data_IF_304858717191
#
_entry.id   IF_304858717191
#
_cell.length_a   1.000
_cell.length_b   1.000
_cell.length_c   1.000
_cell.angle_alpha   90.00
_cell.angle_beta   90.00
_cell.angle_gamma   90.00
#
_symmetry.space_group_name_H-M   'P 1'
#
loop_
_entity.id
_entity.type
_entity.pdbx_description
1 polymer ?
#
# COMPACT_ATOMS: atom_id res chain seq x y z
N UNK A 1 -3.07 -22.34 18.24
CA UNK A 1 -3.25 -21.11 18.55
C UNK A 1 -2.72 -19.93 17.84
N UNK A 2 -1.52 -20.03 17.67
CA UNK A 2 -0.47 -18.59 16.93
C UNK A 2 -0.87 -18.29 15.30
N UNK A 3 -1.37 -19.09 14.68
CA UNK A 3 -2.05 -18.78 13.36
C UNK A 3 -3.24 -17.69 13.61
N UNK A 4 -4.16 -17.90 14.53
CA UNK A 4 -5.30 -17.01 14.78
C UNK A 4 -4.83 -15.67 14.83
N UNK A 5 -3.64 -15.05 15.30
CA UNK A 5 -3.28 -13.50 15.45
C UNK A 5 -2.88 -13.29 14.24
N UNK A 6 -2.45 -14.01 13.18
CA UNK A 6 -1.69 -13.71 12.03
C UNK A 6 -3.02 -13.46 11.46
N UNK A 7 -4.30 -14.09 11.04
CA UNK A 7 -5.46 -13.61 10.19
C UNK A 7 -5.93 -12.34 10.69
N UNK A 8 -5.73 -11.53 12.10
CA UNK A 8 -6.25 -10.62 12.66
C UNK A 8 -6.17 -9.54 11.50
N UNK A 9 -4.25 -9.31 11.10
CA UNK A 9 -3.72 -8.89 10.39
C UNK A 9 -4.09 -8.42 9.10
N UNK A 10 -4.82 -9.43 8.41
CA UNK A 10 -5.28 -9.94 7.17
C UNK A 10 -6.73 -8.82 7.39
N UNK A 11 -7.35 -8.93 8.15
CA UNK A 11 -8.69 -8.32 8.20
C UNK A 11 -8.79 -6.59 8.64
N UNK A 12 -7.46 -6.48 9.35
CA UNK A 12 -7.32 -5.54 9.74
C UNK A 12 -6.77 -4.19 8.91
N UNK A 13 -5.91 -4.80 8.25
CA UNK A 13 -5.34 -3.90 6.82
C UNK A 13 -6.18 -3.82 5.92
N UNK A 14 -6.98 -4.87 5.60
CA UNK A 14 -8.25 -4.54 4.67
C UNK A 14 -9.51 -3.77 4.65
N UNK A 15 -9.63 -3.99 6.38
CA UNK A 15 -10.85 -2.62 6.66
C UNK A 15 -10.19 -1.39 6.50
N UNK A 16 -8.70 -1.27 7.28
CA UNK A 16 -8.13 0.20 7.35
C UNK A 16 -8.09 0.68 6.22
N UNK A 17 -7.53 0.10 5.24
CA UNK A 17 -7.11 0.86 4.09
C UNK A 17 -7.22 0.09 2.64
N UNK A 18 -8.01 -1.09 2.64
CA UNK A 18 -8.44 -1.33 1.41
C UNK A 18 -10.00 -1.59 1.41
N UNK A 19 -11.05 -0.90 2.25
CA UNK A 19 -12.22 -0.82 2.29
C UNK A 19 -13.05 -1.90 2.49
N UNK A 20 -12.49 -3.30 3.12
CA UNK A 20 -13.61 -4.04 3.22
C UNK A 20 -15.40 -4.09 3.64
N UNK A 21 -14.96 -2.99 4.80
CA UNK A 21 -16.42 -2.33 5.22
C UNK A 21 -17.48 -1.54 4.79
N UNK A 22 -16.75 -0.81 3.39
CA UNK A 22 -16.94 0.52 2.56
C UNK A 22 -18.37 0.12 1.92
N UNK A 23 -18.31 -0.74 1.31
CA UNK A 23 -19.79 -0.95 0.41
C UNK A 23 -20.91 -1.35 1.03
N UNK A 24 -21.70 -0.55 1.22
CA UNK A 24 -22.92 -0.03 1.56
C UNK A 24 -24.64 -0.84 0.48
N UNK A 25 -24.21 -1.59 -0.18
CA UNK A 25 -25.26 -2.47 -1.08
C UNK A 25 -25.71 -3.21 -0.11
N UNK A 26 -27.35 -3.29 -0.72
CA UNK A 26 -28.48 -3.99 -0.11
C UNK A 26 -28.48 -5.76 -1.21
N UNK A 27 -27.61 -5.72 -2.39
CA UNK A 27 -27.41 -7.02 -2.80
C UNK A 27 -26.59 -7.50 -2.13
N UNK A 28 -26.84 -8.92 -2.25
CA UNK A 28 -25.63 -10.04 -1.50
C UNK A 28 -24.52 -10.36 -2.44
N UNK A 29 -24.62 -10.59 -3.87
CA UNK A 29 -23.46 -10.68 -5.05
C UNK A 29 -23.07 -9.95 -4.80
N UNK A 30 -23.34 -8.27 -5.02
CA UNK A 30 -22.01 -6.81 -4.42
C UNK A 30 -21.46 -7.04 -3.49
N UNK A 31 -21.75 -7.22 -2.47
CA UNK A 31 -21.25 -7.20 -0.68
C UNK A 31 -20.51 -8.74 -1.24
N UNK A 32 -20.42 -9.71 -1.35
CA UNK A 32 -19.35 -10.81 -1.87
C UNK A 32 -19.01 -10.25 -2.75
N UNK A 33 -18.91 -10.08 -4.11
CA UNK A 33 -17.81 -9.37 -4.58
C UNK A 33 -17.11 -8.39 -3.88
N UNK A 34 -16.92 -7.35 -3.19
CA UNK A 34 -16.57 -6.38 -2.61
C UNK A 34 -15.84 -7.05 -1.45
N UNK A 35 -16.44 -7.98 -0.65
CA UNK A 35 -15.64 -8.63 0.09
C UNK A 35 -14.59 -9.28 -0.43
N UNK A 36 -14.48 -9.94 -1.60
CA UNK A 36 -13.33 -10.60 -2.27
C UNK A 36 -12.55 -9.54 -2.88
N UNK A 37 -13.03 -8.56 -3.27
CA UNK A 37 -11.99 -7.70 -4.38
C UNK A 37 -11.00 -7.08 -3.23
N UNK A 38 -11.48 -6.58 -1.95
CA UNK A 38 -10.69 -6.40 -1.42
C UNK A 38 -9.54 -6.77 -0.22
N UNK A 39 -9.84 -8.57 0.08
CA UNK A 39 -9.30 -9.23 0.16
C UNK A 39 -8.39 -9.77 -0.51
N UNK A 40 -8.39 -9.78 -2.39
CA UNK A 40 -7.46 -9.98 -3.25
C UNK A 40 -7.01 -9.68 -3.26
N UNK A 41 -6.71 -7.99 -3.46
CA UNK A 41 -6.16 -6.46 -3.27
C UNK A 41 -4.86 -6.45 -2.10
N UNK A 42 -5.35 -7.11 -1.00
CA UNK A 42 -4.41 -6.84 -0.09
C UNK A 42 -3.54 -8.48 -0.03
N UNK A 43 -3.97 -9.07 -1.05
CA UNK A 43 -3.03 -10.68 -1.56
C UNK A 43 -2.03 -9.78 -2.48
N UNK A 44 -2.28 -9.41 -3.65
CA UNK A 44 -1.84 -8.44 -4.50
C UNK A 44 -0.50 -7.75 -4.19
N UNK A 45 -0.89 -6.40 -2.93
CA UNK A 45 -0.33 -5.73 -2.67
C UNK A 45 0.42 -6.18 -2.01
N UNK A 46 0.39 -7.29 -1.30
CA UNK A 46 1.49 -8.49 -0.63
C UNK A 46 2.86 -9.16 -1.59
N UNK A 47 2.43 -9.53 -2.45
CA UNK A 47 2.94 -10.07 -3.75
C UNK A 47 3.87 -8.92 -4.38
N UNK A 48 3.02 -8.27 -5.24
CA UNK A 48 3.84 -6.69 -5.76
C UNK A 48 5.16 -6.36 -4.62
N UNK A 49 4.77 -5.80 -3.92
CA UNK A 49 5.90 -4.71 -2.96
C UNK A 49 6.07 -5.54 -1.65
N UNK A 50 6.03 -6.89 -1.72
CA UNK A 50 6.92 -7.51 -0.06
C UNK A 50 7.25 -8.75 -0.65
N UNK A 51 6.93 -10.05 -1.54
CA UNK A 51 7.05 -11.23 -1.79
C UNK A 51 8.30 -11.04 -2.74
N UNK A 52 8.31 -10.19 -3.68
CA UNK A 52 9.33 -9.78 -4.19
C UNK A 52 10.59 -9.41 -3.32
N UNK A 53 11.19 -9.29 -2.31
CA UNK A 53 12.16 -9.04 -1.80
C UNK A 53 12.70 -10.54 -1.28
N UNK A 54 14.07 -10.23 -0.96
CA UNK A 54 14.88 -11.46 -0.56
C UNK A 54 14.53 -11.65 1.14
N UNK A 55 14.09 -13.14 1.57
CA UNK A 55 13.81 -13.13 2.56
C UNK A 55 14.51 -12.52 3.80
N UNK A 56 15.97 -12.28 3.95
CA UNK A 56 16.66 -11.68 4.68
C UNK A 56 16.18 -10.14 5.00
N UNK A 57 15.72 -9.52 3.66
CA UNK A 57 15.78 -7.99 3.88
C UNK A 57 14.30 -7.86 3.74
N UNK A 58 13.28 -8.90 4.11
CA UNK A 58 11.74 -8.91 4.44
C UNK A 58 11.76 -8.17 5.46
N UNK A 59 11.11 -6.88 6.01
CA UNK A 59 10.96 -5.96 6.92
C UNK A 59 9.54 -6.94 7.14
N UNK A 60 8.94 -6.22 7.97
CA UNK A 60 7.36 -6.47 8.50
C UNK A 60 6.31 -5.95 7.51
N UNK A 61 5.67 -6.57 6.76
CA UNK A 61 4.39 -6.05 5.68
C UNK A 61 3.33 -5.10 6.57
N UNK A 62 3.32 -3.99 5.75
CA UNK A 62 2.42 -2.44 6.24
C UNK A 62 2.04 -2.09 4.77
N UNK A 63 0.60 -1.94 4.63
CA UNK A 63 -0.04 -1.72 3.57
C UNK A 63 -0.25 -0.34 3.48
N UNK A 64 0.01 0.29 4.69
CA UNK A 64 -0.14 1.77 5.36
C UNK A 64 1.23 2.81 4.37
N UNK A 65 2.67 1.71 4.92
CA UNK A 65 3.87 2.07 4.14
C UNK A 65 3.88 2.04 2.94
N UNK A 66 2.95 1.10 2.35
CA UNK A 66 2.84 0.78 1.02
C UNK A 66 1.82 2.30 0.10
N UNK A 67 0.81 2.31 0.85
CA UNK A 67 0.31 3.76 0.88
C UNK A 67 0.60 5.05 0.71
N UNK A 68 1.67 5.26 1.46
CA UNK A 68 2.31 6.33 2.09
C UNK A 68 3.18 6.94 0.49
N UNK A 69 4.17 5.57 0.48
CA UNK A 69 5.32 5.67 -0.55
C UNK A 69 4.13 6.23 -2.02
N UNK A 70 3.51 5.65 -2.28
CA UNK A 70 2.93 6.03 -3.79
C UNK A 70 2.09 7.91 -3.44
N UNK A 71 1.15 7.66 -2.30
CA UNK A 71 0.67 9.30 -2.19
C UNK A 71 1.95 10.02 -2.57
N UNK A 72 3.01 10.03 -1.88
CA UNK A 72 4.25 10.50 -1.50
C UNK A 72 4.94 10.94 -3.63
N UNK A 73 4.64 9.47 -3.85
CA UNK A 73 5.44 9.44 -4.98
C UNK A 73 4.31 10.69 -5.96
N UNK A 74 3.27 10.63 -6.14
CA UNK A 74 1.78 10.88 -6.51
C UNK A 74 2.18 12.74 -6.17
N UNK A 75 2.71 12.58 -5.10
CA UNK A 75 2.54 14.16 -4.25
C UNK A 75 3.80 15.03 -5.07
N UNK A 76 4.67 14.50 -5.42
CA UNK A 76 6.26 14.47 -5.88
C UNK A 76 6.18 14.60 -7.29
N UNK A 77 5.73 14.69 -7.99
CA UNK A 77 5.24 14.40 -9.31
C UNK A 77 4.15 15.42 -9.98
N UNK A 78 3.53 15.60 -9.06
CA UNK A 78 2.70 16.95 -9.10
C UNK A 78 3.19 18.09 -8.86
N UNK A 79 4.19 18.23 -7.82
CA UNK A 79 4.95 19.03 -7.63
C UNK A 79 5.63 19.51 -8.50
N UNK A 80 6.75 18.74 -9.30
CA UNK A 80 7.86 18.71 -10.07
C UNK A 80 7.20 19.28 -11.71
N UNK A 81 5.45 18.35 -11.75
CA UNK A 81 4.43 19.46 -12.91
C UNK A 81 4.55 20.62 -12.68
N UNK A 82 4.36 20.63 -11.81
CA UNK A 82 3.33 22.41 -11.39
C UNK A 82 4.74 23.27 -11.06
N UNK A 83 6.04 23.13 -10.61
CA UNK A 83 7.08 23.85 -10.68
C UNK A 83 7.90 23.73 -12.53
N UNK A 84 7.65 23.06 -12.85
CA UNK A 84 8.35 22.85 -14.42
C UNK A 84 10.16 22.22 -14.26
N UNK A 85 9.92 21.33 -13.13
CA UNK A 85 10.84 20.43 -12.53
C UNK A 85 10.96 19.00 -13.51
N UNK A 86 11.98 18.89 -14.37
CA UNK A 86 11.67 17.87 -15.41
C UNK A 86 11.95 16.36 -14.03
N UNK A 87 11.01 15.27 -14.32
CA UNK A 87 11.07 14.38 -13.21
C UNK A 87 12.22 13.25 -13.46
N UNK A 88 12.36 12.83 -14.52
CA UNK A 88 13.43 12.26 -15.32
C UNK A 88 15.14 12.17 -14.81
N UNK A 89 15.14 13.53 -14.55
CA UNK A 89 16.06 14.02 -14.20
C UNK A 89 16.53 13.96 -12.81
N UNK A 90 15.56 13.51 -11.81
CA UNK A 90 15.28 13.31 -10.25
C UNK A 90 14.78 12.15 -10.20
N UNK A 91 15.29 11.21 -10.69
CA UNK A 91 14.69 9.72 -10.35
C UNK A 91 16.04 9.23 -9.44
N UNK A 92 16.95 9.61 -10.01
CA UNK A 92 18.37 8.74 -9.12
C UNK A 92 18.46 9.76 -7.88
N UNK A 93 17.90 10.34 -7.63
CA UNK A 93 18.23 11.58 -6.62
C UNK A 93 18.04 11.51 -5.61
N UNK A 94 19.00 11.15 -4.64
CA UNK A 94 19.10 10.80 -2.64
C UNK A 94 17.77 10.89 -2.35
N UNK A 95 17.57 12.81 -1.89
CA UNK A 95 16.53 13.77 -1.49
C UNK A 95 15.50 12.80 -2.36
N UNK A 96 15.23 13.20 -3.27
CA UNK A 96 13.81 12.48 -3.55
C UNK A 96 13.49 10.98 -3.21
N UNK A 97 14.72 10.51 -3.23
CA UNK A 97 13.97 8.63 -2.51
C UNK A 97 13.54 9.03 -1.01
N UNK A 98 14.70 9.89 -0.37
CA UNK A 98 13.81 10.25 1.28
C UNK A 98 12.73 10.53 0.82
N UNK A 99 12.24 11.96 0.26
CA UNK A 99 11.12 12.36 0.52
C UNK A 99 10.03 11.04 0.05
N UNK A 100 10.23 10.52 -0.67
CA UNK A 100 9.13 8.94 -1.33
C UNK A 100 8.88 8.09 -0.34
N UNK A 101 9.75 8.16 0.88
CA UNK A 101 10.12 7.27 1.87
C UNK A 101 9.74 8.36 3.55
N UNK A 102 9.24 9.14 2.99
CA UNK A 102 8.80 10.15 4.32
C UNK A 102 7.32 9.59 4.64
N UNK A 103 7.79 9.64 6.13
CA UNK A 103 6.52 9.32 6.64
C UNK A 103 6.06 7.72 6.86
N UNK A 104 7.03 6.83 6.57
CA UNK A 104 6.71 5.15 6.40
C UNK A 104 7.37 4.71 8.32
N UNK A 105 6.36 4.12 8.37
CA UNK A 105 6.66 3.32 10.09
C UNK A 105 7.50 2.28 10.26
N UNK A 106 7.69 1.44 9.18
CA UNK A 106 8.28 0.15 9.40
C UNK A 106 9.55 0.31 8.05
N UNK A 107 10.36 1.65 8.19
CA UNK A 107 11.70 1.73 7.60
C UNK A 107 12.42 0.92 7.80
#
# INVERSE_FOLDING_TARGET
YHLRFQIEFIYRDAKQHLGLNHCQSTQKERLDFHHNFSLTMLSLAKITNWLNKPTDSRKAFSIYDIKTQYFNERFLNKFFSVFGISPEQQINNPNVNSLRNYAKIAA
#
